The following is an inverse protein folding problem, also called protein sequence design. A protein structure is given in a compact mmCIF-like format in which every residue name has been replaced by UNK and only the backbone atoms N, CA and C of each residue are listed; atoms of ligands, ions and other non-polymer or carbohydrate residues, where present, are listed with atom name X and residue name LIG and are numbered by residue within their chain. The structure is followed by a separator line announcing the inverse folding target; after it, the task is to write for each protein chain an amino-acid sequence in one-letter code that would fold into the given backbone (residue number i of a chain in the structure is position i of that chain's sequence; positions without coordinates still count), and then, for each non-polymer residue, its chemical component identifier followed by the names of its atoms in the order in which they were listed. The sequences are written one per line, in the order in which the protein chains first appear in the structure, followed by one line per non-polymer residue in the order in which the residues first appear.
data_IF_170577210523
#
_entry.id   IF_170577210523
#
_cell.length_a   1.000
_cell.length_b   1.000
_cell.length_c   1.000
_cell.angle_alpha   90.00
_cell.angle_beta   90.00
_cell.angle_gamma   90.00
#
_symmetry.space_group_name_H-M   'P 1'
#
loop_
_entity.id
_entity.type
_entity.pdbx_description
1 polymer ?
#
# COMPACT_ATOMS: atom_id res chain seq x y z
N UNK A 1 8.09 -2.10 38.88
CA UNK A 1 8.36 -2.77 37.64
C UNK A 1 9.27 -4.01 37.74
N UNK A 2 9.21 -4.87 37.42
CA UNK A 2 10.35 -5.77 37.34
C UNK A 2 10.86 -5.71 36.20
N UNK A 3 11.87 -6.21 36.10
CA UNK A 3 13.21 -5.98 34.93
C UNK A 3 13.32 -7.49 34.20
N UNK A 4 12.82 -8.69 34.95
CA UNK A 4 12.19 -9.71 34.25
C UNK A 4 11.05 -10.26 33.67
N UNK A 5 11.37 -11.32 32.71
CA UNK A 5 10.31 -11.68 31.95
C UNK A 5 9.58 -12.72 32.72
N UNK A 6 8.03 -12.50 32.77
CA UNK A 6 7.19 -13.55 33.82
C UNK A 6 7.10 -14.70 33.31
N UNK A 7 7.53 -14.79 32.22
CA UNK A 7 7.50 -16.51 31.44
C UNK A 7 8.67 -17.59 31.42
N UNK A 8 9.46 -16.42 31.29
CA UNK A 8 11.41 -17.14 31.08
C UNK A 8 12.18 -16.73 32.26
N UNK A 9 11.86 -15.56 33.17
CA UNK A 9 12.62 -14.96 34.22
C UNK A 9 13.90 -14.33 33.56
N UNK A 10 14.10 -14.42 32.37
CA UNK A 10 15.31 -13.64 31.82
C UNK A 10 15.59 -12.10 31.82
N UNK A 11 15.87 -11.41 31.93
CA UNK A 11 16.41 -10.28 31.93
C UNK A 11 15.30 -9.41 30.26
N UNK A 12 14.54 -8.75 30.79
CA UNK A 12 13.98 -7.60 29.92
C UNK A 12 14.71 -6.60 28.80
N UNK A 13 16.30 -6.68 29.32
CA UNK A 13 16.84 -5.45 29.03
C UNK A 13 16.24 -3.85 29.28
N UNK A 14 16.74 -3.00 28.82
CA UNK A 14 17.20 -1.99 29.63
C UNK A 14 16.72 -1.22 27.95
N UNK A 15 16.65 0.59 28.64
CA UNK A 15 15.76 1.37 26.81
C UNK A 15 16.31 2.83 28.10
N UNK A 16 17.18 3.50 27.25
CA UNK A 16 17.40 5.06 27.99
C UNK A 16 16.00 6.27 27.25
N UNK A 17 15.15 5.46 26.49
CA UNK A 17 14.28 6.74 25.66
C UNK A 17 13.37 7.10 26.28
N UNK A 18 12.09 6.25 26.67
CA UNK A 18 11.28 5.83 27.72
C UNK A 18 11.25 6.15 29.36
N UNK A 19 11.73 7.51 29.85
CA UNK A 19 11.88 7.99 31.04
C UNK A 19 11.14 7.47 32.12
N UNK A 20 9.33 7.33 31.58
CA UNK A 20 8.66 6.29 32.96
C UNK A 20 8.41 5.06 32.56
N UNK A 21 9.27 4.38 31.40
CA UNK A 21 9.62 3.39 31.03
C UNK A 21 11.02 2.68 30.81
N UNK A 22 11.70 2.38 31.70
CA UNK A 22 13.25 2.26 31.00
C UNK A 22 13.67 0.81 31.34
N UNK A 23 12.28 0.41 30.65
CA UNK A 23 12.73 -1.44 30.67
C UNK A 23 11.74 -1.57 29.27
N UNK A 24 12.58 -2.71 28.92
CA UNK A 24 12.62 -3.32 27.45
C UNK A 24 13.37 -2.56 26.60
N UNK A 25 13.63 -3.59 25.37
CA UNK A 25 13.97 -2.64 23.78
C UNK A 25 13.23 -3.41 22.61
N UNK A 26 11.88 -3.85 22.88
CA UNK A 26 10.76 -4.32 22.04
C UNK A 26 9.79 -3.92 22.92
N UNK A 27 8.97 -3.17 22.80
CA UNK A 27 7.74 -2.58 23.21
C UNK A 27 6.33 -2.37 22.38
N UNK A 28 5.39 -3.02 22.81
CA UNK A 28 4.73 -3.30 22.00
C UNK A 28 3.06 -2.51 22.71
N UNK A 29 2.37 -1.47 21.78
CA UNK A 29 1.35 -0.56 22.59
C UNK A 29 0.47 -0.45 21.99
N UNK A 30 -1.01 -0.44 22.35
CA UNK A 30 -2.29 -0.22 21.83
C UNK A 30 -2.92 1.08 22.65
N UNK A 31 -2.68 2.12 21.79
CA UNK A 31 -3.28 4.26 22.64
C UNK A 31 -4.60 3.68 22.83
N UNK A 32 -5.59 3.20 21.76
CA UNK A 32 -7.30 2.97 22.13
C UNK A 32 -7.44 2.29 23.22
N UNK A 33 -6.98 1.13 23.34
CA UNK A 33 -6.73 0.14 24.59
C UNK A 33 -6.23 0.50 26.06
N UNK A 34 -5.09 1.49 26.10
CA UNK A 34 -4.54 1.94 27.14
C UNK A 34 -3.36 0.89 27.13
N UNK A 35 -3.10 -0.20 26.46
CA UNK A 35 -2.61 -1.10 26.32
C UNK A 35 -1.10 -0.98 26.13
N UNK A 36 0.45 -1.70 27.39
CA UNK A 36 1.29 -1.32 26.91
C UNK A 36 2.23 -2.95 27.25
N UNK A 37 2.55 -3.21 26.57
CA UNK A 37 3.56 -4.52 26.82
C UNK A 37 5.29 -4.28 26.39
N UNK A 38 5.99 -5.41 27.30
CA UNK A 38 7.66 -5.11 27.16
C UNK A 38 7.30 -6.55 26.20
N UNK A 39 7.93 -6.67 25.29
CA UNK A 39 8.23 -8.22 24.13
C UNK A 39 9.73 -8.33 24.92
N UNK A 40 9.83 -10.05 25.80
CA UNK A 40 10.86 -10.39 25.95
C UNK A 40 12.11 -10.84 24.86
N UNK A 41 13.03 -10.45 24.61
CA UNK A 41 14.01 -11.06 23.98
C UNK A 41 14.30 -12.59 23.05
N UNK A 42 14.01 -13.09 24.50
CA UNK A 42 14.26 -14.12 24.75
C UNK A 42 13.31 -15.50 24.14
N UNK A 43 12.07 -15.16 24.69
CA UNK A 43 10.93 -16.03 24.28
C UNK A 43 9.81 -15.67 23.51
N UNK A 44 9.95 -14.45 22.82
CA UNK A 44 9.37 -13.49 22.37
C UNK A 44 7.75 -13.47 23.10
N UNK A 45 7.69 -13.39 24.11
CA UNK A 45 6.16 -13.31 25.14
C UNK A 45 6.35 -12.08 25.52
N UNK A 46 5.26 -11.48 25.46
CA UNK A 46 4.57 -10.16 25.75
C UNK A 46 3.94 -9.85 27.21
N UNK A 47 4.39 -8.75 28.09
CA UNK A 47 4.68 -8.81 29.55
C UNK A 47 3.80 -7.79 29.88
N UNK A 48 2.69 -7.55 30.25
CA UNK A 48 1.71 -6.40 30.59
C UNK A 48 2.27 -5.84 31.19
N UNK A 49 2.43 -4.47 31.11
CA UNK A 49 3.16 -3.34 31.82
C UNK A 49 2.17 -2.98 32.67
N UNK A 50 1.91 -2.72 34.35
CA UNK A 50 1.11 -2.28 35.33
C UNK A 50 0.64 -1.17 35.04
N UNK A 51 -0.90 -1.10 35.27
CA UNK A 51 -1.37 0.61 35.09
C UNK A 51 -0.52 2.01 35.32
N UNK A 52 -0.09 2.17 36.56
CA UNK A 52 0.10 3.04 36.96
C UNK A 52 1.19 4.21 36.11
N UNK A 53 1.74 3.85 35.04
CA UNK A 53 3.11 3.67 34.29
C UNK A 53 2.90 3.73 32.56
N UNK A 54 1.55 3.13 32.83
CA UNK A 54 1.04 3.02 30.92
C UNK A 54 1.00 4.64 30.26
N UNK A 55 -0.06 5.35 30.60
CA UNK A 55 -0.12 6.29 30.03
C UNK A 55 0.35 7.60 29.12
N UNK A 56 1.41 7.83 30.57
CA UNK A 56 2.70 8.62 29.90
C UNK A 56 3.67 7.95 29.06
N UNK A 57 3.55 7.14 29.45
CA UNK A 57 4.32 5.55 28.38
C UNK A 57 4.23 5.44 26.66
N UNK A 58 2.67 5.37 26.75
CA UNK A 58 2.22 5.65 25.83
C UNK A 58 1.92 6.35 25.01
N UNK A 59 1.72 7.78 25.77
CA UNK A 59 1.93 8.71 24.93
C UNK A 59 3.26 9.47 24.14
N UNK A 60 4.56 9.18 25.60
CA UNK A 60 5.59 8.93 24.57
C UNK A 60 6.24 7.94 23.44
N UNK A 61 5.66 6.63 23.28
CA UNK A 61 5.75 6.07 22.72
C UNK A 61 5.23 6.26 21.21
N UNK A 62 3.91 6.67 21.36
CA UNK A 62 3.02 7.32 20.21
C UNK A 62 3.54 8.51 19.41
N UNK A 63 4.28 9.23 20.23
CA UNK A 63 4.72 10.74 19.56
C UNK A 63 6.80 10.29 19.02
N UNK A 64 7.04 9.14 19.13
CA UNK A 64 7.73 8.86 18.94
C UNK A 64 8.09 7.72 17.87
N UNK A 65 6.68 7.22 17.90
CA UNK A 65 6.38 6.37 17.04
C UNK A 65 5.91 7.20 15.47
N UNK A 66 5.73 8.31 15.90
CA UNK A 66 5.19 9.22 15.02
C UNK A 66 6.45 9.80 14.42
N UNK A 67 7.10 10.50 15.20
CA UNK A 67 8.24 10.79 14.84
C UNK A 67 9.84 10.37 13.93
N UNK A 68 9.57 8.75 14.68
CA UNK A 68 10.54 7.87 14.04
C UNK A 68 10.30 7.43 12.78
N UNK A 69 10.91 7.56 11.47
CA UNK A 69 10.88 6.90 10.24
C UNK A 69 10.25 5.09 10.58
N UNK A 70 9.43 5.07 10.49
CA UNK A 70 8.45 3.35 10.57
C UNK A 70 9.26 2.74 9.81
N UNK A 71 9.50 1.70 10.37
CA UNK A 71 9.80 0.99 8.75
C UNK A 71 9.21 -0.21 8.09
N UNK A 72 7.77 -0.66 9.15
CA UNK A 72 6.41 -1.66 8.41
C UNK A 72 5.41 -1.18 8.80
N UNK A 73 4.37 -1.42 8.48
CA UNK A 73 2.81 -1.30 8.98
C UNK A 73 2.14 -2.29 7.99
N UNK A 74 1.61 -3.36 8.84
CA UNK A 74 0.10 -3.34 8.59
C UNK A 74 -0.94 -2.31 8.75
N UNK A 75 -2.60 -3.40 8.20
CA UNK A 75 -3.69 -2.83 8.83
C UNK A 75 -3.93 -2.49 10.02
N UNK A 76 -3.41 -3.68 11.07
CA UNK A 76 -3.74 -3.54 12.48
C UNK A 76 -2.20 -2.65 13.25
N UNK A 77 -1.13 -3.74 13.08
CA UNK A 77 0.25 -3.23 13.63
C UNK A 77 1.50 -2.60 12.71
N UNK A 78 1.62 -1.76 13.41
CA UNK A 78 3.04 -1.14 13.06
C UNK A 78 4.20 -1.04 13.56
N UNK A 79 5.33 -1.24 12.91
CA UNK A 79 7.00 -1.72 13.31
C UNK A 79 8.15 -0.47 13.19
N UNK A 80 8.19 0.09 14.06
CA UNK A 80 9.46 1.50 14.38
C UNK A 80 10.31 1.34 14.93
N UNK A 81 11.81 1.55 14.76
CA UNK A 81 13.19 1.28 14.89
C UNK A 81 13.57 2.51 15.00
N UNK A 82 13.62 3.30 16.76
CA UNK A 82 13.88 4.51 17.45
C UNK A 82 15.85 4.35 17.11
N UNK A 83 16.14 5.63 17.10
CA UNK A 83 17.88 5.63 16.50
C UNK A 83 18.30 5.10 17.28
N UNK A 84 18.49 4.89 18.55
CA UNK A 84 18.87 4.49 19.74
C UNK A 84 18.38 2.69 20.53
N UNK A 85 17.71 2.60 19.40
CA UNK A 85 17.91 0.94 19.35
C UNK A 85 16.28 0.38 19.78
N UNK A 86 15.71 1.08 20.15
CA UNK A 86 14.44 0.74 20.87
C UNK A 86 13.09 0.07 20.02
N UNK A 87 12.89 -0.89 19.78
CA UNK A 87 11.38 -1.13 18.56
C UNK A 87 10.34 -1.12 19.19
N UNK A 88 9.76 -0.01 18.98
CA UNK A 88 7.94 0.15 18.79
C UNK A 88 7.39 -0.68 18.11
N UNK A 89 6.30 -1.50 19.08
CA UNK A 89 4.85 -2.41 17.87
C UNK A 89 3.86 -1.85 18.45
N UNK A 90 2.92 -0.80 17.54
CA UNK A 90 1.93 0.20 17.66
C UNK A 90 1.01 -0.85 17.31
N UNK A 91 0.14 -1.13 17.88
CA UNK A 91 -1.39 -1.58 17.57
C UNK A 91 -2.45 -0.84 17.23
N UNK A 92 -3.57 -1.56 16.66
CA UNK A 92 -4.77 -0.45 16.27
C UNK A 92 -4.13 -0.17 14.64
N UNK A 93 -5.34 0.65 13.86
CA UNK A 93 -5.38 0.97 12.66
C UNK A 93 -4.02 1.62 12.35
N UNK A 94 -3.37 1.35 11.28
CA UNK A 94 -2.43 2.11 11.11
C UNK A 94 -2.15 3.47 10.93
N UNK A 95 -1.54 4.22 11.28
CA UNK A 95 -1.44 5.39 10.76
C UNK A 95 -0.83 5.03 9.30
N UNK A 96 -1.55 5.14 8.01
CA UNK A 96 -1.44 5.17 7.10
C UNK A 96 -1.12 6.06 5.79
N UNK A 97 -1.03 7.47 6.29
CA UNK A 97 -1.00 8.21 4.94
C UNK A 97 0.55 8.67 5.11
N UNK A 98 1.43 8.76 6.11
CA UNK A 98 3.02 8.82 5.84
C UNK A 98 3.88 7.99 5.30
N UNK A 99 3.59 6.63 5.69
CA UNK A 99 4.19 5.50 4.97
C UNK A 99 4.33 5.19 3.67
N UNK A 100 3.00 5.41 3.15
CA UNK A 100 3.22 5.11 1.36
C UNK A 100 3.62 5.60 0.64
N UNK A 101 3.87 7.27 1.49
CA UNK A 101 4.70 8.17 0.49
C UNK A 101 5.97 8.18 0.96
N UNK A 102 6.42 7.32 1.92
CA UNK A 102 7.94 7.22 2.53
C UNK A 102 8.40 6.24 1.49
N UNK A 103 7.57 5.11 1.69
CA UNK A 103 8.33 3.40 1.53
C UNK A 103 7.97 3.46 -0.49
N UNK A 104 7.39 4.04 -1.18
CA UNK A 104 7.51 4.30 -2.70
C UNK A 104 7.33 6.10 -2.74
N UNK A 105 7.94 6.99 -2.35
CA UNK A 105 8.29 8.24 -2.75
C UNK A 105 8.97 8.43 -3.44
N UNK A 106 10.55 7.85 -3.13
CA UNK A 106 11.74 8.21 -3.64
C UNK A 106 11.83 6.89 -4.59
N UNK A 107 11.24 5.94 -4.50
CA UNK A 107 11.11 4.93 -5.99
C UNK A 107 10.14 5.69 -7.22
N UNK A 108 9.32 6.37 -6.61
CA UNK A 108 8.68 7.14 -7.82
C UNK A 108 8.83 8.12 -8.50
N UNK A 109 9.68 8.89 -7.49
CA UNK A 109 10.47 10.30 -8.08
C UNK A 109 11.65 9.59 -8.71
N UNK A 110 12.54 8.41 -8.77
CA UNK A 110 13.19 7.94 -9.11
C UNK A 110 12.98 7.07 -10.67
N UNK A 111 11.84 6.65 -10.72
CA UNK A 111 11.03 6.55 -12.29
C UNK A 111 10.57 7.74 -12.69
N UNK A 112 10.33 8.91 -12.07
CA UNK A 112 10.15 10.25 -12.90
C UNK A 112 11.29 10.72 -13.17
N UNK A 113 12.43 10.65 -12.57
CA UNK A 113 13.91 11.40 -12.96
C UNK A 113 14.21 10.68 -14.03
N UNK A 114 13.95 9.29 -13.87
CA UNK A 114 15.00 8.08 -15.49
C UNK A 114 13.92 9.09 -16.42
N UNK A 115 12.40 9.06 -16.08
CA UNK A 115 11.58 9.12 -17.10
C UNK A 115 11.97 10.31 -17.85
N UNK A 116 12.39 11.45 -17.39
CA UNK A 116 12.49 12.77 -17.55
C UNK A 116 13.81 13.12 -17.93
N UNK A 117 14.88 12.43 -17.55
CA UNK A 117 16.16 11.99 -17.96
C UNK A 117 16.39 11.37 -19.48
N UNK A 118 15.47 10.41 -19.54
CA UNK A 118 15.73 9.61 -20.62
C UNK A 118 14.84 10.61 -22.00
N UNK A 119 13.86 11.39 -21.33
CA UNK A 119 13.98 12.94 -22.69
C UNK A 119 14.49 13.87 -23.12
N UNK A 120 15.61 14.22 -22.02
CA UNK A 120 16.39 14.80 -22.10
C UNK A 120 17.69 14.65 -22.71
N UNK A 121 17.89 13.17 -22.25
CA UNK A 121 19.22 12.37 -23.08
C UNK A 121 18.47 12.79 -24.83
N UNK A 122 17.51 12.57 -25.13
CA UNK A 122 17.38 12.30 -26.55
C UNK A 122 17.25 13.95 -26.91
N UNK A 123 17.14 15.10 -26.51
CA UNK A 123 17.38 16.34 -26.77
C UNK A 123 18.76 16.95 -26.59
N UNK A 124 19.74 16.23 -25.93
CA UNK A 124 20.94 16.27 -26.07
C UNK A 124 22.25 16.12 -27.26
N UNK A 125 21.36 14.89 -28.17
CA UNK A 125 21.62 14.95 -29.06
C UNK A 125 21.42 16.10 -30.18
N UNK A 126 20.68 16.78 -30.31
CA UNK A 126 20.23 18.63 -31.39
C UNK A 126 21.66 19.48 -30.39
N UNK A 127 21.78 19.65 -29.40
CA UNK A 127 22.79 20.19 -28.82
C UNK A 127 23.89 20.32 -29.11
N UNK A 128 24.59 19.66 -29.71
CA UNK A 128 26.02 19.20 -30.24
C UNK A 128 26.13 19.63 -32.07
N UNK A 129 25.19 19.93 -31.95
CA UNK A 129 25.15 20.56 -33.91
C UNK A 129 24.68 22.10 -34.45
N UNK A 130 24.58 22.40 -33.22
CA UNK A 130 24.24 24.08 -33.42
C UNK A 130 25.27 24.92 -33.48
N UNK A 131 26.17 25.09 -33.02
CA UNK A 131 27.07 25.76 -33.32
C UNK A 131 27.62 26.19 -34.56
N UNK A 132 27.10 25.63 -35.68
CA UNK A 132 27.74 26.15 -36.92
C UNK A 132 26.77 26.93 -38.57
N UNK A 133 26.10 27.39 -37.75
CA UNK A 133 24.94 27.38 -39.24
C UNK A 133 23.51 28.73 -38.86
N UNK A 134 24.23 30.18 -38.24
CA UNK A 134 23.55 31.43 -38.68
C UNK A 134 22.71 31.19 -39.99
N UNK A 135 21.51 31.48 -39.47
CA UNK A 135 20.10 32.06 -39.86
C UNK A 135 19.22 32.44 -39.31
N UNK A 136 18.47 33.34 -39.54
CA UNK A 136 17.71 33.79 -37.83
C UNK A 136 15.58 33.59 -38.31
N UNK A 137 15.41 32.37 -39.37
CA UNK A 137 13.94 32.03 -39.42
C UNK A 137 13.75 30.53 -39.42
N UNK A 138 14.54 30.14 -39.86
CA UNK A 138 14.35 28.40 -40.31
C UNK A 138 14.81 27.74 -38.91
N UNK A 139 15.38 28.38 -38.22
CA UNK A 139 16.41 27.63 -37.18
C UNK A 139 15.73 27.49 -35.72
N UNK A 140 14.48 28.37 -35.40
CA UNK A 140 13.76 28.06 -34.18
C UNK A 140 12.24 27.05 -34.67
N UNK A 141 11.74 26.80 -35.87
CA UNK A 141 10.83 25.99 -36.22
C UNK A 141 11.35 24.55 -36.47
N UNK A 142 12.55 24.64 -37.09
CA UNK A 142 13.07 23.34 -36.96
C UNK A 142 13.70 22.35 -35.75
N UNK A 143 14.60 23.58 -35.01
CA UNK A 143 15.05 23.17 -33.62
C UNK A 143 13.81 23.04 -32.73
N UNK A 144 12.64 23.53 -32.69
CA UNK A 144 11.37 22.86 -31.97
C UNK A 144 11.26 21.97 -32.17
N UNK A 145 10.79 21.20 -33.47
CA UNK A 145 10.48 20.05 -34.45
C UNK A 145 11.20 19.08 -34.07
N UNK A 146 12.90 19.37 -33.87
CA UNK A 146 13.57 18.46 -33.57
C UNK A 146 13.74 17.97 -31.91
N UNK A 147 13.62 19.09 -31.23
CA UNK A 147 13.61 18.75 -29.68
C UNK A 147 12.27 18.23 -29.16
N UNK A 148 11.02 18.42 -30.01
CA UNK A 148 10.11 17.37 -29.93
C UNK A 148 10.09 16.14 -30.27
N UNK A 149 10.87 15.93 -31.33
CA UNK A 149 10.78 14.50 -31.68
C UNK A 149 11.86 13.89 -30.91
N UNK A 150 13.12 14.37 -30.48
CA UNK A 150 13.62 13.76 -29.83
C UNK A 150 13.33 13.44 -28.33
N UNK A 151 12.30 14.28 -27.27
CA UNK A 151 11.52 14.40 -26.47
C UNK A 151 10.70 13.18 -26.78
N UNK A 152 10.22 13.32 -27.80
CA UNK A 152 9.41 11.70 -28.36
C UNK A 152 9.66 10.52 -28.37
N UNK A 153 11.11 10.86 -28.83
CA UNK A 153 11.38 9.32 -28.98
C UNK A 153 12.60 9.14 -27.84
N UNK A 154 13.06 9.79 -27.18
CA UNK A 154 13.14 9.48 -25.65
C UNK A 154 11.89 8.75 -24.84
N UNK A 155 10.83 9.85 -24.70
CA UNK A 155 9.48 9.30 -24.41
C UNK A 155 9.58 7.68 -24.44
N UNK A 156 9.04 7.54 -25.83
CA UNK A 156 8.72 6.43 -26.53
C UNK A 156 9.67 5.54 -26.34
N UNK A 157 11.16 5.38 -26.23
CA UNK A 157 12.11 4.42 -25.35
C UNK A 157 11.88 3.72 -24.12
N UNK A 158 11.89 4.62 -23.32
CA UNK A 158 11.65 4.67 -21.73
C UNK A 158 10.11 3.96 -21.74
N UNK A 159 8.84 4.67 -22.34
CA UNK A 159 7.26 3.77 -22.16
C UNK A 159 7.67 1.99 -22.59
N UNK A 160 8.34 2.06 -24.07
CA UNK A 160 8.92 1.05 -24.70
C UNK A 160 9.90 -0.42 -24.14
N UNK A 161 10.43 0.36 -22.99
CA UNK A 161 11.30 -0.41 -22.16
C UNK A 161 10.52 -0.95 -20.52
N UNK A 162 9.62 -0.12 -20.39
CA UNK A 162 8.87 -0.02 -18.98
C UNK A 162 7.57 -1.01 -19.17
N UNK A 163 6.99 -0.48 -20.45
CA UNK A 163 5.65 -1.34 -20.91
C UNK A 163 5.64 -2.78 -21.34
N UNK A 164 6.95 -3.77 -21.06
CA UNK A 164 7.54 -5.24 -21.76
C UNK A 164 6.82 -5.80 -20.56
N UNK A 165 5.58 -6.60 -20.51
CA UNK A 165 4.80 -7.40 -19.93
C UNK A 165 5.42 -9.15 -20.92
N UNK A 166 5.78 -10.07 -19.79
CA UNK A 166 6.23 -10.80 -20.56
C UNK A 166 4.80 -11.80 -19.94
N UNK A 167 4.27 -12.53 -20.75
CA UNK A 167 3.05 -13.30 -20.32
C UNK A 167 2.54 -14.17 -21.31
N UNK A 168 2.59 -15.75 -20.99
CA UNK A 168 1.63 -16.61 -22.04
C UNK A 168 0.51 -16.20 -22.72
N UNK A 169 1.27 -16.31 -23.87
CA UNK A 169 -0.20 -16.33 -24.67
C UNK A 169 -1.19 -17.71 -24.48
N UNK A 170 -2.66 -17.12 -24.50
CA UNK A 170 -3.83 -18.24 -24.16
C UNK A 170 -3.90 -19.12 -24.79
N UNK A 171 -3.69 -18.92 -26.20
CA UNK A 171 -4.23 -19.91 -27.16
C UNK A 171 -2.63 -20.98 -27.53
N UNK A 172 -1.66 -20.34 -27.43
CA UNK A 172 -0.39 -20.84 -27.93
C UNK A 172 0.87 -21.61 -26.72
N UNK A 173 0.63 -20.86 -25.70
CA UNK A 173 1.55 -21.31 -24.36
C UNK A 173 2.44 -21.02 -24.61
N UNK A 174 2.78 -20.23 -25.36
CA UNK A 174 4.16 -19.83 -25.68
C UNK A 174 4.56 -18.69 -24.87
N UNK A 175 5.64 -18.20 -24.46
CA UNK A 175 6.43 -16.72 -23.74
C UNK A 175 6.08 -15.62 -25.08
N UNK A 176 5.19 -15.00 -24.56
CA UNK A 176 4.97 -13.36 -25.56
C UNK A 176 5.29 -12.17 -24.56
N UNK A 177 5.77 -11.38 -25.18
CA UNK A 177 5.96 -10.13 -24.85
C UNK A 177 4.99 -8.89 -25.21
N UNK A 178 4.13 -8.57 -24.42
CA UNK A 178 3.11 -7.38 -24.91
C UNK A 178 4.40 -6.22 -24.62
N UNK A 179 3.61 -5.10 -25.47
CA UNK A 179 4.25 -3.82 -25.47
C UNK A 179 3.92 -3.02 -25.31
N UNK A 180 3.83 -1.72 -25.26
CA UNK A 180 3.10 -0.30 -25.25
C UNK A 180 2.01 -0.42 -25.44
N UNK A 181 1.42 -0.82 -27.06
CA UNK A 181 0.41 -0.71 -27.69
C UNK A 181 -0.60 -1.75 -26.99
N UNK A 182 -0.11 -2.66 -26.56
CA UNK A 182 -0.68 -3.48 -25.73
C UNK A 182 -1.86 -2.84 -24.23
N UNK A 183 -0.72 -2.49 -23.37
CA UNK A 183 -0.61 -2.65 -21.95
C UNK A 183 -1.06 -0.95 -21.87
N UNK A 184 -1.34 0.17 -22.57
CA UNK A 184 -2.03 1.67 -23.10
C UNK A 184 -3.31 1.20 -22.66
N UNK A 185 -3.99 0.02 -23.15
CA UNK A 185 -5.28 -0.20 -22.70
C UNK A 185 -5.88 -0.91 -21.46
N UNK A 186 -5.00 -1.79 -20.99
CA UNK A 186 -5.31 -1.88 -20.18
C UNK A 186 -6.44 -1.40 -19.27
N UNK A 187 -7.33 -2.52 -18.48
CA UNK A 187 -8.61 -2.27 -17.95
C UNK A 187 -9.13 -2.91 -17.10
N UNK A 188 -9.39 -2.70 -15.67
CA UNK A 188 -9.57 -2.88 -14.49
C UNK A 188 -11.48 -2.88 -14.79
N UNK A 189 -11.91 -4.34 -14.32
CA UNK A 189 -13.60 -4.83 -14.53
C UNK A 189 -13.60 -5.35 -13.19
N UNK A 190 -14.85 -5.85 -12.71
CA UNK A 190 -15.18 -6.85 -11.73
C UNK A 190 -15.81 -8.03 -12.58
N UNK A 191 -15.52 -9.43 -11.35
CA UNK A 191 -16.30 -10.45 -11.20
C UNK A 191 -16.57 -10.83 -10.16
N UNK A 192 -18.32 -10.83 -10.23
CA UNK A 192 -19.18 -10.33 -8.99
C UNK A 192 -18.85 -9.22 -7.84
N UNK A 193 -17.32 -9.90 -7.42
CA UNK A 193 -17.21 -9.16 -5.87
C UNK A 193 -15.49 -9.00 -6.13
N UNK A 194 -14.89 -9.58 -7.29
CA UNK A 194 -13.20 -9.67 -7.43
C UNK A 194 -12.52 -8.95 -8.35
N UNK A 195 -11.71 -7.75 -8.41
CA UNK A 195 -11.34 -7.13 -9.23
C UNK A 195 -10.32 -8.05 -10.18
N UNK A 196 -10.58 -7.70 -12.00
CA UNK A 196 -9.90 -7.79 -12.72
C UNK A 196 -9.11 -7.35 -13.39
N UNK A 197 -8.12 -7.87 -13.73
CA UNK A 197 -7.39 -7.25 -15.29
C UNK A 197 -7.65 -7.54 -16.15
N UNK A 198 -7.94 -6.46 -17.60
CA UNK A 198 -8.33 -7.07 -18.69
C UNK A 198 -6.57 -6.38 -19.22
N UNK A 199 -6.65 -6.87 -20.40
CA UNK A 199 -5.51 -6.59 -21.45
C UNK A 199 -6.33 -6.81 -22.83
N UNK A 200 -6.32 -6.37 -23.74
CA UNK A 200 -7.08 -6.59 -24.67
C UNK A 200 -5.76 -6.94 -26.01
N UNK A 201 -5.69 -7.74 -26.62
CA UNK A 201 -4.61 -8.21 -27.30
C UNK A 201 -4.65 -8.06 -28.71
N UNK A 202 -3.84 -7.08 -29.10
CA UNK A 202 -4.06 -6.77 -30.68
C UNK A 202 -3.28 -7.78 -31.40
N UNK A 203 -4.05 -8.16 -32.04
CA UNK A 203 -3.94 -9.52 -32.94
C UNK A 203 -4.45 -9.90 -33.78
N UNK A 204 -4.75 -10.60 -35.21
CA UNK A 204 -5.40 -10.94 -36.16
C UNK A 204 -6.50 -11.61 -35.35
N UNK A 205 -6.66 -11.94 -34.79
CA UNK A 205 -7.75 -12.60 -34.02
C UNK A 205 -7.92 -11.27 -32.48
N UNK A 206 -9.31 -10.91 -33.26
CA UNK A 206 -9.33 -9.26 -32.64
C UNK A 206 -10.52 -9.85 -31.37
N UNK A 207 -10.44 -11.04 -31.15
CA UNK A 207 -11.67 -11.01 -30.08
C UNK A 207 -11.01 -11.68 -28.55
N UNK A 208 -9.70 -12.21 -28.64
CA UNK A 208 -8.64 -12.63 -27.60
C UNK A 208 -8.45 -11.29 -26.82
N UNK A 209 -8.63 -11.60 -25.20
CA UNK A 209 -8.31 -10.75 -24.02
C UNK A 209 -7.49 -11.15 -23.03
N UNK A 210 -6.18 -11.05 -22.34
CA UNK A 210 -5.62 -11.73 -20.76
C UNK A 210 -6.74 -11.32 -19.95
N UNK A 211 -6.77 -11.88 -19.37
CA UNK A 211 -7.75 -11.77 -18.02
C UNK A 211 -6.94 -12.35 -16.78
N UNK A 212 -7.11 -11.73 -16.11
CA UNK A 212 -6.36 -12.13 -14.69
C UNK A 212 -7.16 -12.09 -13.44
N UNK A 213 -7.42 -12.58 -12.28
CA UNK A 213 -7.94 -12.43 -11.01
C UNK A 213 -6.97 -12.64 -9.78
N UNK A 214 -7.68 -12.68 -8.95
CA UNK A 214 -6.70 -12.53 -7.74
C UNK A 214 -5.18 -12.16 -7.12
N UNK A 215 -4.14 -13.18 -7.20
CA UNK A 215 -3.36 -13.27 -7.13
C UNK A 215 -2.40 -12.33 -8.16
N UNK A 216 -2.55 -12.78 -9.59
CA UNK A 216 -2.29 -12.27 -10.85
C UNK A 216 -2.62 -10.93 -11.52
N UNK A 217 -4.04 -11.38 -10.65
CA UNK A 217 -4.61 -9.51 -10.87
C UNK A 217 -3.09 -8.29 -10.41
N UNK A 218 -2.94 -8.78 -8.94
CA UNK A 218 -2.00 -7.64 -8.53
C UNK A 218 -0.66 -7.36 -9.12
N UNK A 219 -0.10 -9.09 -9.37
CA UNK A 219 1.33 -9.39 -10.24
C UNK A 219 1.46 -8.43 -11.56
N UNK A 220 0.28 -8.53 -12.36
CA UNK A 220 0.28 -7.96 -13.57
C UNK A 220 -0.02 -6.76 -13.70
N UNK A 221 -0.75 -6.23 -12.70
CA UNK A 221 -1.85 -5.10 -12.82
C UNK A 221 -0.50 -4.23 -12.40
N UNK A 222 0.25 -4.56 -11.57
CA UNK A 222 1.72 -3.44 -10.59
C UNK A 222 2.39 -3.05 -12.16
N UNK A 223 2.55 -3.96 -13.26
CA UNK A 223 3.91 -3.81 -14.11
C UNK A 223 2.68 -2.78 -15.05
N UNK A 224 1.37 -3.32 -15.46
CA UNK A 224 0.46 -2.01 -16.36
C UNK A 224 0.70 -0.50 -15.54
N UNK A 225 0.23 -0.40 -14.48
CA UNK A 225 0.30 0.86 -13.30
C UNK A 225 1.19 1.28 -13.38
N UNK A 226 2.95 0.47 -13.20
CA UNK A 226 3.62 1.10 -13.21
C UNK A 226 3.97 1.75 -14.83
N UNK A 227 4.09 1.39 -15.81
CA UNK A 227 4.53 2.05 -16.81
C UNK A 227 3.45 3.29 -17.73
N UNK A 228 1.95 3.25 -16.96
CA UNK A 228 1.12 4.48 -16.93
C UNK A 228 1.71 5.14 -16.03
N UNK A 229 2.44 5.23 -15.11
CA UNK A 229 2.93 6.31 -14.31
C UNK A 229 4.33 6.49 -14.27
N UNK A 230 5.17 6.37 -15.66
CA UNK A 230 6.06 7.06 -15.76
C UNK A 230 6.52 8.39 -15.45
N UNK A 231 5.61 9.32 -15.71
CA UNK A 231 6.04 10.79 -15.12
C UNK A 231 4.82 11.23 -13.16
N UNK A 232 4.12 10.32 -13.25
CA UNK A 232 3.55 10.26 -12.26
C UNK A 232 4.52 10.33 -11.07
N UNK A 233 4.01 11.10 -9.18
CA UNK A 233 5.19 10.64 -8.09
C UNK A 233 5.54 12.23 -8.02
N UNK A 234 4.57 13.44 -8.40
CA UNK A 234 4.99 14.74 -7.63
C UNK A 234 4.72 14.80 -6.15
N UNK A 235 5.19 15.52 -5.34
CA UNK A 235 4.67 15.19 -4.35
C UNK A 235 3.85 15.53 -3.89
N UNK A 236 2.57 16.06 -4.24
CA UNK A 236 1.04 16.84 -4.60
C UNK A 236 0.44 15.47 -4.76
N UNK A 237 0.82 14.67 -5.55
CA UNK A 237 0.65 13.69 -6.21
C UNK A 237 0.17 12.38 -5.21
N UNK A 238 1.63 12.54 -4.40
CA UNK A 238 2.16 11.27 -3.86
C UNK A 238 1.45 11.42 -1.95
N UNK A 239 1.14 12.70 -2.23
CA UNK A 239 -0.36 12.99 -0.89
C UNK A 239 -1.25 12.76 -1.09
N UNK A 240 -2.22 13.35 -2.05
CA UNK A 240 -2.95 13.11 -2.58
C UNK A 240 -3.50 11.39 -2.94
N UNK A 241 -2.44 10.50 -3.29
CA UNK A 241 -2.53 9.04 -3.28
C UNK A 241 -2.34 8.42 -1.71
N UNK A 242 -1.57 8.96 -0.80
CA UNK A 242 -1.70 8.53 0.47
C UNK A 242 -3.23 8.68 1.01
N UNK A 243 -3.67 9.80 1.22
CA UNK A 243 -4.31 10.29 1.90
C UNK A 243 -5.90 9.07 0.99
N UNK A 244 -5.72 9.48 0.11
CA UNK A 244 -7.50 8.34 -0.36
C UNK A 244 -7.08 7.00 -0.06
N UNK A 245 -5.85 6.56 0.30
CA UNK A 245 -5.70 5.16 0.49
C UNK A 245 -6.22 5.37 2.32
N UNK A 246 -5.42 6.43 2.68
CA UNK A 246 -6.33 6.29 4.70
C UNK A 246 -7.48 6.14 4.33
N UNK A 247 -8.27 7.48 3.37
CA UNK A 247 -9.17 7.80 3.82
C UNK A 247 -10.39 6.39 3.70
N UNK A 248 -10.11 5.61 2.51
CA UNK A 248 -10.20 3.95 2.16
C UNK A 248 -9.84 2.59 3.08
N UNK A 249 -8.64 2.73 3.64
CA UNK A 249 -8.44 1.61 4.62
C UNK A 249 -8.44 0.55 4.01
N UNK A 250 -8.56 -0.67 4.62
CA UNK A 250 -8.55 -1.77 4.41
C UNK A 250 -9.74 -2.29 3.29
N UNK A 251 -10.45 -1.36 2.99
CA UNK A 251 -11.57 -1.51 2.64
C UNK A 251 -11.45 -0.95 0.76
N UNK A 252 -10.00 -0.55 0.27
CA UNK A 252 -9.74 -0.06 -1.03
C UNK A 252 -10.28 -0.79 -2.33
N UNK A 253 -10.56 -1.54 -2.16
CA UNK A 253 -11.43 -2.27 -3.27
C UNK A 253 -12.92 -1.71 -3.25
N UNK A 254 -13.36 -1.67 -2.32
CA UNK A 254 -14.70 -0.97 -2.33
C UNK A 254 -14.75 0.42 -3.04
N UNK A 255 -14.30 1.21 -2.39
CA UNK A 255 -13.07 2.62 -3.52
C UNK A 255 -13.34 2.43 -4.89
N UNK A 256 -12.14 1.34 -5.64
CA UNK A 256 -12.29 0.91 -6.86
C UNK A 256 -13.54 0.15 -7.39
N UNK A 257 -14.08 -0.28 -7.22
CA UNK A 257 -15.24 -0.96 -7.19
C UNK A 257 -16.23 0.63 -7.80
N UNK A 258 -16.57 1.19 -6.85
CA UNK A 258 -17.35 2.45 -7.04
C UNK A 258 -16.96 3.20 -7.98
N UNK A 259 -15.46 3.55 -7.99
CA UNK A 259 -14.41 4.58 -9.22
C UNK A 259 -14.71 3.29 -10.67
N UNK A 260 -15.09 2.52 -10.57
CA UNK A 260 -15.15 1.94 -11.89
C UNK A 260 -16.59 2.13 -12.28
N UNK A 261 -17.38 1.78 -11.68
CA UNK A 261 -19.18 1.75 -11.91
C UNK A 261 -19.22 3.39 -12.06
N UNK A 262 -18.57 4.29 -11.91
CA UNK A 262 -18.59 5.62 -12.44
C UNK A 262 -17.78 5.97 -13.66
N UNK A 263 -17.03 4.96 -13.62
CA UNK A 263 -16.26 5.14 -15.29
C UNK A 263 -16.96 4.85 -15.91
N UNK A 264 -17.76 3.37 -16.33
CA UNK A 264 -18.68 2.72 -16.57
C UNK A 264 -19.84 3.86 -17.65
N UNK A 265 -20.36 4.42 -16.98
CA UNK A 265 -21.28 5.67 -16.88
C UNK A 265 -20.37 6.90 -18.17
N UNK A 266 -19.72 6.96 -18.51
CA UNK A 266 -19.11 7.73 -19.92
C UNK A 266 -19.29 7.45 -21.01
N UNK A 267 -19.72 5.38 -21.41
CA UNK A 267 -20.06 4.69 -22.13
C UNK A 267 -18.57 4.60 -22.40
N UNK A 268 -18.57 3.30 -23.86
CA UNK A 268 -17.61 2.54 -24.38
C UNK A 268 -16.63 3.62 -24.78
N UNK A 269 -15.30 3.24 -24.95
CA UNK A 269 -13.97 4.17 -25.27
C UNK A 269 -14.19 3.40 -26.38
N UNK A 270 -14.20 4.96 -27.35
CA UNK A 270 -14.08 4.66 -28.83
C UNK A 270 -12.95 4.74 -28.80
N UNK A 271 -11.89 3.47 -29.01
CA UNK A 271 -10.65 3.06 -29.49
C UNK A 271 -10.55 3.46 -30.69
N UNK A 272 -9.70 4.71 -30.89
CA UNK A 272 -9.22 4.93 -31.99
C UNK A 272 -9.55 4.41 -33.38
N UNK A 273 -10.61 4.90 -33.88
CA UNK A 273 -10.93 4.10 -34.99
C UNK A 273 -12.03 2.71 -35.35
N UNK A 274 -11.89 2.04 -34.15
CA UNK A 274 -12.62 0.77 -34.52
C UNK A 274 -13.67 0.72 -32.81
N UNK A 275 -15.34 1.05 -34.12
CA UNK A 275 -16.30 0.49 -33.30
C UNK A 275 -16.33 -1.30 -32.75
N UNK A 276 -16.37 -1.28 -31.44
CA UNK A 276 -16.53 -2.30 -30.62
C UNK A 276 -15.42 -3.53 -30.22
N UNK A 277 -14.84 -3.26 -29.12
CA UNK A 277 -14.30 -4.10 -28.06
C UNK A 277 -15.54 -5.21 -27.85
N UNK A 278 -15.01 -6.44 -27.91
CA UNK A 278 -16.11 -7.49 -27.83
C UNK A 278 -15.65 -7.92 -26.61
N UNK A 279 -14.52 -8.06 -25.69
CA UNK A 279 -14.50 -7.97 -24.25
C UNK A 279 -15.62 -7.03 -23.50
N UNK A 280 -15.82 -7.65 -22.15
CA UNK A 280 -16.92 -7.05 -21.50
C UNK A 280 -17.69 -5.99 -21.85
N UNK A 281 -18.45 -5.67 -22.92
CA UNK A 281 -19.61 -4.64 -22.90
C UNK A 281 -20.41 -4.99 -22.33
N UNK A 282 -20.59 -5.98 -21.61
CA UNK A 282 -21.68 -6.68 -20.00
C UNK A 282 -21.10 -5.98 -18.99
N UNK A 283 -19.81 -5.86 -18.50
CA UNK A 283 -19.85 -5.64 -17.10
C UNK A 283 -18.89 -3.79 -17.26
N UNK A 284 -19.26 -3.34 -15.96
CA UNK A 284 -18.28 -2.00 -15.85
C UNK A 284 -16.85 -2.59 -15.83
N UNK A 285 -16.53 -1.34 -16.67
CA UNK A 285 -14.98 -1.13 -16.39
C UNK A 285 -13.88 0.08 -16.51
N UNK A 286 -12.97 0.41 -16.12
CA UNK A 286 -12.02 1.21 -16.06
C UNK A 286 -10.86 1.10 -16.50
N UNK A 287 -10.80 1.86 -17.68
CA UNK A 287 -9.68 1.98 -18.22
C UNK A 287 -8.44 2.84 -16.85
N UNK A 288 -7.34 1.99 -17.30
CA UNK A 288 -6.40 2.62 -16.43
C UNK A 288 -5.70 4.09 -16.43
N UNK A 289 -5.83 4.08 -17.95
CA UNK A 289 -5.52 5.43 -18.90
C UNK A 289 -6.31 6.58 -18.15
N UNK A 290 -7.71 6.53 -18.26
CA UNK A 290 -8.53 7.00 -17.57
C UNK A 290 -8.41 7.74 -15.75
N UNK A 291 -7.77 6.70 -15.00
CA UNK A 291 -7.67 7.39 -13.51
C UNK A 291 -6.31 8.64 -13.37
N UNK A 292 -6.50 9.41 -12.92
CA UNK A 292 -6.13 10.54 -12.62
C UNK A 292 -4.51 10.01 -11.98
N UNK A 293 -3.21 10.96 -11.95
CA UNK A 293 -2.13 10.47 -12.29
C UNK A 293 -1.70 10.05 -10.23
N UNK A 294 -2.61 10.72 -9.24
CA UNK A 294 -2.62 10.32 -7.89
C UNK A 294 -3.57 9.00 -7.77
N UNK A 295 -4.74 8.99 -8.43
CA UNK A 295 -5.84 7.72 -8.09
C UNK A 295 -4.84 6.70 -9.02
N UNK A 296 -3.78 6.70 -9.77
CA UNK A 296 -3.11 5.43 -10.31
C UNK A 296 -1.99 5.13 -9.38
N UNK A 297 -1.21 5.65 -8.74
CA UNK A 297 -0.74 6.18 -7.97
C UNK A 297 -1.04 5.25 -6.41
N UNK A 298 -1.54 5.91 -5.94
CA UNK A 298 -3.15 4.96 -5.31
C UNK A 298 -3.28 3.36 -5.04
N UNK A 299 -3.48 3.06 -6.20
CA UNK A 299 -4.07 1.48 -7.05
C UNK A 299 -2.38 1.11 -7.42
N UNK A 300 -1.65 1.52 -7.79
CA UNK A 300 -0.48 0.78 -7.40
C UNK A 300 0.46 0.72 -6.39
N UNK A 301 0.02 1.61 -5.05
CA UNK A 301 0.62 1.42 -4.09
C UNK A 301 -0.30 0.26 -3.13
N UNK A 302 -1.31 0.31 -3.29
CA UNK A 302 -2.41 -1.03 -2.82
C UNK A 302 -2.14 -2.22 -3.51
N UNK A 303 -1.63 -2.32 -4.82
CA UNK A 303 -1.40 -3.39 -5.43
C UNK A 303 0.33 -4.11 -4.33
N UNK A 304 1.16 -2.92 -4.35
CA UNK A 304 2.46 -4.08 -3.58
C UNK A 304 2.16 -4.38 -2.54
N UNK A 305 1.25 -3.58 -1.46
CA UNK A 305 1.12 -4.09 -0.07
C UNK A 305 0.99 -5.34 -0.31
N UNK A 306 -0.03 -6.16 -1.13
CA UNK A 306 0.10 -7.46 -0.89
C UNK A 306 1.09 -8.37 -0.85
N UNK A 307 1.88 -7.86 -1.98
CA UNK A 307 3.01 -8.71 -2.07
C UNK A 307 3.78 -8.58 -0.94
N UNK A 308 4.11 -7.18 -0.29
CA UNK A 308 5.31 -6.96 0.81
C UNK A 308 4.02 -7.68 2.12
N UNK A 309 3.11 -8.01 2.09
CA UNK A 309 2.42 -8.73 2.97
C UNK A 309 2.83 -10.22 3.03
N UNK A 310 3.32 -10.71 2.15
CA UNK A 310 3.39 -12.36 1.63
C UNK A 310 5.04 -12.04 1.80
N UNK A 311 5.77 -11.30 1.91
CA UNK A 311 7.45 -11.27 1.97
C UNK A 311 7.35 -11.78 3.45
N UNK A 312 6.66 -10.97 4.10
CA UNK A 312 6.89 -10.20 5.92
C UNK A 312 5.87 -11.23 6.40
N UNK A 313 5.01 -11.72 6.27
CA UNK A 313 4.23 -13.11 6.26
C UNK A 313 4.89 -13.56 8.19
N UNK A 314 5.82 -14.23 7.65
CA UNK A 314 6.69 -15.03 8.78
C UNK A 314 6.93 -14.38 9.48
N UNK A 315 7.09 -12.78 9.63
CA UNK A 315 7.09 -12.19 11.67
C UNK A 315 6.24 -11.31 11.53
N UNK A 316 4.99 -11.23 10.65
CA UNK A 316 3.91 -9.95 11.09
C UNK A 316 2.82 -11.32 11.55
N UNK A 317 2.84 -12.44 11.21
CA UNK A 317 1.74 -13.11 11.58
C UNK A 317 2.24 -14.20 12.89
N UNK A 318 3.43 -14.39 13.30
CA UNK A 318 3.80 -14.19 14.63
C UNK A 318 3.65 -13.22 15.36
N UNK A 319 3.35 -12.00 15.35
CA UNK A 319 3.01 -10.76 16.19
C UNK A 319 2.09 -10.64 16.07
N UNK A 320 0.73 -10.74 15.16
CA UNK A 320 -0.43 -10.78 15.79
C UNK A 320 -1.25 -11.84 16.11
N UNK A 321 -0.65 -13.50 16.31
CA UNK A 321 -0.56 -14.22 17.15
C UNK A 321 -0.32 -14.00 18.58
N UNK A 322 0.47 -14.00 18.48
CA UNK A 322 1.27 -13.38 20.06
C UNK A 322 0.45 -11.86 21.06
N UNK A 323 0.35 -11.12 19.92
CA UNK A 323 -0.97 -10.22 20.11
C UNK A 323 -1.99 -10.65 20.80
N UNK A 324 -2.99 -11.76 19.85
CA UNK A 324 -4.46 -12.00 20.05
C UNK A 324 -4.22 -12.70 21.70
N UNK A 325 -3.21 -13.56 21.75
CA UNK A 325 -2.79 -14.14 22.94
C UNK A 325 -2.64 -13.21 24.75
N UNK A 326 -1.39 -12.25 24.04
CA UNK A 326 -1.68 -11.40 25.00
C UNK A 326 -2.92 -11.13 25.48
N UNK A 327 -3.67 -10.24 24.26
CA UNK A 327 -5.13 -9.55 24.59
C UNK A 327 -6.21 -10.35 25.27
N UNK A 328 -5.71 -11.53 24.75
CA UNK A 328 -6.78 -12.76 26.05
C UNK A 328 -6.42 -13.47 27.55
N UNK A 329 -5.43 -12.79 27.84
CA UNK A 329 -4.81 -13.14 28.58
C UNK A 329 -5.29 -11.66 29.51
N UNK A 330 -4.69 -10.45 28.88
CA UNK A 330 -5.14 -9.51 29.97
C UNK A 330 -6.53 -9.32 29.86
N UNK A 331 -7.66 -9.71 28.88
CA UNK A 331 -9.19 -9.80 29.21
C UNK A 331 -9.28 -10.88 30.67
N UNK A 332 -8.57 -11.68 30.39
CA UNK A 332 -8.55 -12.67 31.86
C UNK A 332 -8.33 -12.43 33.34
N UNK A 333 -7.40 -11.27 32.95
CA UNK A 333 -6.79 -10.63 33.79
C UNK A 333 -7.64 -9.66 34.71
N UNK A 334 -7.52 -8.51 33.31
CA UNK A 334 -9.19 -7.33 33.74
C UNK A 334 -10.28 -8.21 34.22
N UNK A 335 -10.99 -9.42 33.67
CA UNK A 335 -12.22 -10.19 33.99
C UNK A 335 -11.99 -10.13 36.30
N UNK A 336 -10.70 -10.91 36.45
CA UNK A 336 -10.19 -11.10 37.58
C UNK A 336 -9.92 -10.11 38.72
N UNK A 337 -9.70 -8.90 37.88
CA UNK A 337 -9.49 -7.80 38.89
C UNK A 337 -11.10 -7.61 39.01
N UNK A 338 -11.59 -7.53 38.37
CA UNK A 338 -13.54 -7.19 38.68
C UNK A 338 -13.91 -8.13 39.99
N UNK A 339 -13.52 -8.96 39.75
CA UNK A 339 -13.95 -10.25 40.70
C UNK A 339 -13.73 -10.27 42.17
N UNK A 340 -11.92 -9.72 41.80
CA UNK A 340 -11.69 -9.68 43.36
C UNK A 340 -11.99 -8.35 44.13
N UNK A 341 -12.55 -7.33 43.16
CA UNK A 341 -12.76 -5.99 43.72
C UNK A 341 -14.40 -6.17 44.57
N UNK A 342 -14.68 -7.71 44.17
CA UNK A 342 -15.98 -7.06 44.63
C UNK A 342 -17.40 -6.64 44.63
N UNK A 343 -17.73 -6.62 43.10
CA UNK A 343 -19.19 -6.81 42.89
C UNK A 343 -19.99 -7.87 42.81
N UNK A 344 -20.37 -8.72 43.61
CA UNK A 344 -21.63 -9.34 43.35
C UNK A 344 -23.08 -8.73 43.10
N UNK A 345 -23.34 -9.80 41.64
CA UNK A 345 -25.02 -9.51 41.28
C UNK A 345 -25.50 -9.80 42.57
N UNK A 346 -26.21 -9.31 42.93
CA UNK A 346 -26.99 -9.02 43.71
C UNK A 346 -28.56 -10.06 43.38
N UNK A 347 -28.42 -11.27 44.31
CA UNK A 347 -29.71 -12.30 44.30
C UNK A 347 -30.68 -11.38 44.60
N UNK A 348 -31.63 -10.40 44.08
CA UNK A 348 -32.79 -10.38 44.42
C UNK A 348 -33.62 -9.40 43.11
N UNK A 349 -34.12 -10.42 42.21
CA UNK A 349 -35.43 -10.42 41.81
C UNK A 349 -35.78 -11.47 40.64
N UNK A 350 -36.02 -12.71 41.64
CA UNK A 350 -36.98 -13.98 41.47
C UNK A 350 -37.96 -13.07 42.07
N UNK A 351 -38.82 -12.75 41.17
CA UNK A 351 -40.50 -12.64 41.49
C UNK A 351 -41.00 -14.03 40.76
N UNK A 352 -41.09 -14.65 41.90
CA UNK A 352 -42.15 -15.94 42.00
C UNK A 352 -43.61 -15.35 41.28
N UNK A 353 -44.19 -15.78 40.34
CA UNK A 353 -45.64 -15.35 39.80
C UNK A 353 -46.25 -16.78 40.51
N UNK A 354 -46.90 -15.76 41.56
CA UNK A 354 -47.89 -16.91 42.31
C UNK A 354 -49.12 -16.61 41.24
N UNK A 355 -49.23 -18.13 41.16
CA UNK A 355 -50.70 -19.12 40.91
C UNK A 355 -51.89 -18.80 42.05
N UNK A 356 -52.91 -18.19 41.68
CA UNK A 356 -54.23 -19.10 42.32
C UNK A 356 -54.97 -17.50 42.71
N UNK A 357 -55.86 -17.41 41.53
CA UNK A 357 -57.68 -17.27 41.98
C UNK A 357 -58.50 -16.97 40.24
#
# INVERSE_FOLDING_TARGET
MHGTCLHCTRSLGRNDVLETLPIGRRLAFDAAQGRLWVVCPHCAKWNLVPFDTRLESIDAAERLFRDTRTRFSTDNIGLARVREGLELVRIGPALRPEFAAWRYGEQYRKRRRRAIGAGVVGAGVVGAGIVGLGTAGVALGSFGYLTYRALQAGWEFQVHRMARLMVEHPGTRRPWTLRWDSVKHAVISWETDAPMLELPLYGPTKDDALCWSGADFRQHGRRALGSHNLLAGKAQELEHATALLAEHGGHFEEWLRWRTDRAARFGPMNFEGRDGWPGSTQRPYLPIAKLAPDERLAVEMWMNEDVERTWLAGELTLLEREWQEAERLAKIADGLVFEAEGVAPSPSDSVIPSEGA
#
